data_IF_988574240275
#
_entry.id   IF_988574240275
#
_cell.length_a   1.000
_cell.length_b   1.000
_cell.length_c   1.000
_cell.angle_alpha   90.00
_cell.angle_beta   90.00
_cell.angle_gamma   90.00
#
_symmetry.space_group_name_H-M   'P 1'
#
loop_
_entity.id
_entity.type
_entity.pdbx_description
1 polymer ?
#
# COMPACT_ATOMS: atom_id res chain seq x y z
N UNK A 1 39.19 -9.55 -56.71
CA UNK A 1 38.35 -8.86 -55.63
C UNK A 1 38.70 -9.58 -54.20
N UNK A 2 38.64 -8.92 -53.51
CA UNK A 2 38.16 -10.07 -51.86
C UNK A 2 37.33 -9.40 -50.73
N UNK A 3 36.74 -10.25 -51.00
CA UNK A 3 35.27 -10.33 -49.90
C UNK A 3 35.58 -10.11 -48.42
N UNK A 4 34.46 -9.07 -48.30
CA UNK A 4 35.15 -9.16 -46.71
C UNK A 4 33.70 -8.97 -46.24
N UNK A 5 33.90 -10.53 -45.61
CA UNK A 5 32.70 -11.05 -45.05
C UNK A 5 32.74 -10.59 -43.61
N UNK A 6 31.69 -9.62 -43.31
CA UNK A 6 31.49 -8.82 -41.73
C UNK A 6 30.90 -10.26 -41.02
N UNK A 7 31.40 -10.65 -39.93
CA UNK A 7 30.93 -11.47 -38.80
C UNK A 7 30.15 -10.49 -38.06
N UNK A 8 28.91 -10.49 -38.07
CA UNK A 8 27.87 -9.90 -37.50
C UNK A 8 28.18 -10.77 -35.93
N UNK A 9 28.31 -10.90 -35.39
CA UNK A 9 28.31 -11.13 -33.68
C UNK A 9 26.91 -10.95 -33.03
N UNK A 10 25.81 -11.24 -33.59
CA UNK A 10 25.16 -11.07 -32.67
C UNK A 10 25.04 -11.16 -30.81
N UNK A 11 24.83 -9.96 -30.13
CA UNK A 11 24.92 -10.19 -29.06
C UNK A 11 23.54 -10.93 -28.43
N UNK A 12 23.99 -12.31 -28.22
CA UNK A 12 22.57 -12.39 -27.37
C UNK A 12 22.46 -12.81 -26.43
N UNK A 13 21.63 -11.45 -25.76
CA UNK A 13 21.45 -10.67 -24.99
C UNK A 13 20.46 -12.13 -24.53
N UNK A 14 20.82 -12.73 -23.40
CA UNK A 14 19.86 -13.98 -22.55
C UNK A 14 18.36 -13.03 -22.39
N UNK A 15 17.65 -13.29 -23.00
CA UNK A 15 16.62 -12.60 -22.30
C UNK A 15 16.06 -13.01 -21.00
N UNK A 16 15.90 -12.83 -20.12
CA UNK A 16 15.32 -13.26 -18.73
C UNK A 16 14.37 -14.04 -18.93
N UNK A 17 13.94 -15.26 -18.90
CA UNK A 17 12.71 -15.48 -19.24
C UNK A 17 11.74 -16.03 -18.00
N UNK A 18 11.92 -15.32 -17.19
CA UNK A 18 11.43 -15.55 -15.51
C UNK A 18 10.10 -14.39 -15.77
N UNK A 19 9.24 -14.50 -15.10
CA UNK A 19 7.97 -13.79 -15.17
C UNK A 19 8.23 -12.66 -14.01
N UNK A 20 8.14 -11.72 -14.03
CA UNK A 20 8.66 -10.21 -13.36
C UNK A 20 7.20 -10.20 -12.48
N UNK A 21 7.43 -10.23 -11.15
CA UNK A 21 6.63 -9.54 -10.13
C UNK A 21 6.35 -8.35 -9.56
N UNK A 22 5.71 -7.62 -9.99
CA UNK A 22 6.31 -5.89 -9.44
C UNK A 22 5.67 -5.65 -8.27
N UNK A 23 6.00 -5.28 -7.21
CA UNK A 23 5.06 -5.25 -5.47
C UNK A 23 5.62 -3.58 -5.86
N UNK A 24 4.76 -2.57 -5.40
CA UNK A 24 4.61 -1.17 -4.97
C UNK A 24 4.30 -0.33 -3.86
N UNK A 25 5.26 -0.03 -2.93
CA UNK A 25 4.42 0.21 -1.71
C UNK A 25 4.57 2.06 -1.52
N UNK A 26 4.23 3.05 -0.15
CA UNK A 26 5.00 4.24 -0.46
C UNK A 26 5.51 4.28 0.97
N UNK A 27 6.06 3.36 1.43
CA UNK A 27 7.10 3.60 2.23
C UNK A 27 8.38 3.50 2.10
N UNK A 28 9.43 4.43 2.76
CA UNK A 28 11.02 3.83 2.72
C UNK A 28 11.67 2.80 3.22
N UNK A 29 12.75 2.62 2.19
CA UNK A 29 13.29 1.62 2.09
C UNK A 29 13.80 1.22 3.81
N UNK A 30 13.77 1.74 4.75
CA UNK A 30 13.96 1.49 6.14
C UNK A 30 13.02 0.85 7.16
N UNK A 31 11.90 1.49 6.30
CA UNK A 31 10.19 1.03 6.81
C UNK A 31 10.11 -0.37 6.97
N UNK A 32 9.57 -1.46 8.11
CA UNK A 32 9.15 -2.74 8.23
C UNK A 32 8.49 -3.15 6.81
N UNK A 33 7.65 -2.92 6.57
CA UNK A 33 6.88 -2.78 5.27
C UNK A 33 7.96 -3.30 4.40
N UNK A 34 8.74 -2.32 3.48
CA UNK A 34 9.73 -2.87 2.76
C UNK A 34 10.85 -3.85 3.01
N UNK A 35 11.73 -4.40 4.26
CA UNK A 35 11.95 -5.09 4.97
C UNK A 35 11.53 -6.00 4.85
N UNK A 36 10.15 -6.24 4.87
CA UNK A 36 9.16 -7.45 5.15
C UNK A 36 9.14 -8.30 3.21
N UNK A 37 8.69 -7.22 2.31
CA UNK A 37 8.71 -7.18 1.23
C UNK A 37 10.25 -7.88 0.45
N UNK A 38 11.47 -7.48 1.07
CA UNK A 38 12.44 -7.83 0.46
C UNK A 38 12.53 -9.00 1.13
N UNK A 39 12.44 -9.59 2.52
CA UNK A 39 12.51 -10.93 2.60
C UNK A 39 11.47 -12.25 1.62
N UNK A 40 10.35 -11.14 1.70
CA UNK A 40 9.63 -12.35 0.97
C UNK A 40 10.35 -12.34 -0.53
N UNK A 41 10.47 -11.33 -1.31
CA UNK A 41 11.83 -11.38 -2.54
C UNK A 41 12.91 -12.03 -2.87
N UNK A 42 13.36 -12.20 -1.74
CA UNK A 42 14.45 -13.28 -1.23
C UNK A 42 14.20 -14.26 -1.08
N UNK A 43 12.72 -15.12 -0.16
CA UNK A 43 12.11 -16.25 -0.24
C UNK A 43 11.78 -16.46 -1.19
N UNK A 44 11.11 -15.97 -2.38
CA UNK A 44 10.77 -16.17 -4.00
C UNK A 44 11.98 -16.45 -4.67
N UNK A 45 12.87 -15.83 -3.78
CA UNK A 45 14.28 -15.93 -5.48
C UNK A 45 15.35 -17.37 -5.12
N UNK A 46 14.90 -17.70 -3.72
CA UNK A 46 15.29 -18.98 -3.23
C UNK A 46 14.18 -20.39 -3.71
N UNK A 47 13.11 -19.97 -3.81
CA UNK A 47 11.90 -21.40 -4.38
C UNK A 47 11.53 -21.57 -5.23
N UNK A 48 11.68 -20.12 -6.11
CA UNK A 48 10.57 -20.15 -7.43
C UNK A 48 11.86 -19.38 -8.27
N UNK A 49 13.14 -18.86 -8.27
CA UNK A 49 13.72 -18.05 -8.77
C UNK A 49 14.06 -18.55 -10.16
N UNK A 50 14.00 -19.64 -10.51
CA UNK A 50 14.24 -20.04 -12.15
C UNK A 50 12.81 -19.57 -12.77
N UNK A 51 11.70 -19.53 -12.30
CA UNK A 51 10.20 -18.90 -12.52
C UNK A 51 10.19 -17.76 -12.71
N UNK A 52 10.28 -17.15 -11.33
CA UNK A 52 10.18 -15.57 -11.13
C UNK A 52 11.25 -14.66 -10.47
N UNK A 53 10.62 -13.32 -10.92
CA UNK A 53 11.67 -12.23 -10.23
C UNK A 53 10.88 -11.52 -10.30
N UNK A 54 10.69 -11.02 -8.28
CA UNK A 54 10.15 -10.45 -7.75
C UNK A 54 10.88 -8.77 -7.93
N UNK A 55 10.35 -8.04 -8.24
CA UNK A 55 10.57 -6.50 -8.07
C UNK A 55 10.03 -5.37 -6.68
N UNK A 56 10.50 -4.97 -6.17
CA UNK A 56 9.96 -4.43 -4.75
C UNK A 56 10.39 -2.57 -5.22
N UNK A 57 8.99 -2.00 -5.28
CA UNK A 57 9.22 -0.67 -5.60
C UNK A 57 8.87 0.41 -4.31
N UNK A 58 9.64 0.58 -3.52
CA UNK A 58 9.31 2.13 -2.19
C UNK A 58 9.06 3.07 -3.10
N UNK A 59 8.64 3.80 -1.61
CA UNK A 59 8.52 5.38 -1.77
C UNK A 59 8.35 5.91 -2.72
N UNK A 60 6.55 5.36 -3.21
CA UNK A 60 5.46 5.61 -4.16
C UNK A 60 6.66 5.99 -6.16
N UNK A 61 7.50 5.27 -6.16
CA UNK A 61 7.89 5.08 -7.30
C UNK A 61 7.12 4.71 -8.53
N UNK A 62 6.06 4.40 -8.22
CA UNK A 62 5.26 3.95 -9.24
C UNK A 62 3.82 4.51 -9.14
N UNK A 63 3.63 5.79 -8.30
CA UNK A 63 2.67 6.56 -8.10
C UNK A 63 2.34 6.40 -6.83
N UNK A 64 1.02 7.11 -6.78
CA UNK A 64 0.37 7.38 -5.34
C UNK A 64 -0.08 5.74 -4.92
N UNK A 65 -0.24 5.56 -3.81
CA UNK A 65 -1.11 4.55 -3.03
C UNK A 65 -2.77 4.18 -4.29
N UNK A 66 -3.10 5.08 -4.35
CA UNK A 66 -4.31 5.60 -5.10
C UNK A 66 -4.11 4.91 -6.88
N UNK A 67 -2.78 5.31 -7.47
CA UNK A 67 -2.95 4.84 -8.45
C UNK A 67 -2.07 3.67 -8.79
N UNK A 68 -1.39 2.89 -7.60
CA UNK A 68 -0.72 1.96 -7.35
C UNK A 68 -2.31 0.27 -6.94
N UNK A 69 -2.64 0.68 -6.71
CA UNK A 69 -4.37 -0.16 -6.67
C UNK A 69 -4.61 -0.03 -7.88
N UNK A 70 -4.58 0.93 -8.69
CA UNK A 70 -5.14 1.26 -10.41
C UNK A 70 -4.48 0.40 -11.18
N UNK A 71 -3.27 0.77 -10.96
CA UNK A 71 -2.24 -0.30 -12.28
C UNK A 71 -3.07 -1.50 -11.64
N UNK A 72 -2.49 -1.87 -10.27
CA UNK A 72 -3.03 -3.20 -9.96
C UNK A 72 -4.20 -4.28 -10.43
N UNK A 73 -5.15 -2.94 -10.59
CA UNK A 73 -6.58 -3.55 -11.39
C UNK A 73 -6.51 -3.93 -12.98
N UNK A 74 -5.23 -3.30 -13.50
CA UNK A 74 -5.32 -3.10 -14.90
C UNK A 74 -3.76 -4.33 -15.24
N UNK A 75 -3.90 -5.29 -14.18
CA UNK A 75 -2.78 -5.95 -14.15
C UNK A 75 -1.52 -5.53 -14.93
N UNK A 76 -0.93 -3.87 -14.58
CA UNK A 76 0.48 -3.56 -14.90
C UNK A 76 1.50 -3.49 -13.72
N UNK A 77 0.82 -4.17 -12.72
CA UNK A 77 1.49 -4.23 -11.60
C UNK A 77 0.68 -5.52 -10.43
N UNK A 78 1.20 -6.80 -10.08
CA UNK A 78 1.04 -7.65 -9.84
C UNK A 78 0.40 -7.22 -7.81
N UNK A 79 1.01 -6.33 -7.44
CA UNK A 79 0.81 -6.63 -5.96
C UNK A 79 0.93 -4.90 -4.86
N UNK A 80 0.37 -4.71 -4.71
CA UNK A 80 0.73 -3.31 -4.12
C UNK A 80 -0.21 -3.61 -2.65
N UNK A 81 1.21 -2.53 -1.70
CA UNK A 81 0.63 -2.23 0.10
C UNK A 81 -0.23 -1.09 -0.49
N UNK A 82 -1.59 -1.28 0.19
CA UNK A 82 -2.44 0.07 0.47
C UNK A 82 -3.10 0.61 2.22
N UNK A 83 -3.46 1.61 2.00
CA UNK A 83 -3.78 1.78 3.19
C UNK A 83 -5.27 1.42 3.08
N UNK A 84 -5.87 0.95 4.67
CA UNK A 84 -7.25 0.70 4.74
C UNK A 84 -8.18 2.04 3.96
N UNK A 85 -7.59 3.01 4.39
CA UNK A 85 -8.12 4.58 3.98
C UNK A 85 -7.86 4.95 2.90
N UNK A 86 -7.20 4.19 1.87
CA UNK A 86 -7.48 4.24 0.28
C UNK A 86 -8.25 3.10 -0.06
N UNK A 87 -8.20 1.68 0.22
CA UNK A 87 -8.79 1.20 -0.16
C UNK A 87 -10.44 0.54 0.60
N UNK A 88 -11.25 2.11 1.20
CA UNK A 88 -12.04 2.71 1.10
C UNK A 88 -12.61 3.32 0.28
N UNK A 89 -11.50 3.95 -0.91
CA UNK A 89 -12.35 4.75 -2.20
C UNK A 89 -12.72 3.80 -3.31
N UNK A 90 -12.40 2.37 -2.95
CA UNK A 90 -12.35 1.15 -4.05
C UNK A 90 -13.41 -0.01 -3.70
N UNK A 91 -13.73 -0.27 -2.53
CA UNK A 91 -14.49 -1.15 -1.30
C UNK A 91 -15.06 -0.18 0.01
N UNK A 92 -16.50 -0.29 -0.15
CA UNK A 92 -16.95 0.42 1.72
C UNK A 92 -16.93 -0.37 2.77
N UNK A 93 -16.38 -1.82 2.42
CA UNK A 93 -16.47 -2.75 3.19
C UNK A 93 -14.57 -1.95 4.19
N UNK A 94 -13.99 -1.49 3.52
CA UNK A 94 -12.62 -0.65 4.03
C UNK A 94 -13.34 0.29 5.38
N UNK A 95 -14.75 0.60 5.38
CA UNK A 95 -14.86 2.03 6.39
C UNK A 95 -14.48 1.98 7.56
N UNK A 96 -14.95 0.40 8.08
CA UNK A 96 -15.12 -0.18 8.94
C UNK A 96 -13.03 -0.26 9.33
N UNK A 97 -12.51 -0.13 9.06
CA UNK A 97 -11.08 -0.13 9.92
C UNK A 97 -10.68 1.36 9.70
N UNK A 98 -11.66 2.12 9.33
CA UNK A 98 -11.27 4.10 9.25
C UNK A 98 -11.70 4.63 10.59
N UNK A 99 -12.94 4.02 11.12
CA UNK A 99 -13.41 4.01 12.14
C UNK A 99 -12.69 4.46 13.50
N UNK A 100 -12.38 5.25 14.15
CA UNK A 100 -11.41 6.00 15.30
C UNK A 100 -11.98 5.27 16.50
N UNK A 101 -10.91 4.44 16.99
CA UNK A 101 -11.24 3.91 18.59
C UNK A 101 -12.01 2.52 18.37
N UNK A 102 -12.15 1.85 17.09
CA UNK A 102 -12.89 0.35 16.29
C UNK A 102 -12.30 -0.71 17.57
N UNK A 103 -10.63 -0.50 17.67
CA UNK A 103 -10.03 -1.51 18.78
C UNK A 103 -9.27 -0.73 19.54
N UNK A 104 -10.02 -1.53 20.89
CA UNK A 104 -9.42 -1.23 22.41
C UNK A 104 -7.91 -1.56 22.66
N UNK A 105 -7.70 -2.11 22.05
CA UNK A 105 -6.23 -2.64 22.33
C UNK A 105 -5.21 -3.51 21.07
N UNK A 106 -4.04 -3.07 20.85
CA UNK A 106 -3.30 -4.14 19.67
C UNK A 106 -3.62 -5.72 19.91
N UNK A 107 -3.94 -6.05 20.85
CA UNK A 107 -4.30 -7.64 20.83
C UNK A 107 -5.65 -7.85 19.86
N UNK A 108 -6.87 -6.83 20.61
CA UNK A 108 -8.16 -7.31 19.85
C UNK A 108 -7.89 -6.97 18.32
N UNK A 109 -7.28 -5.58 18.01
CA UNK A 109 -6.91 -5.75 16.57
C UNK A 109 -6.49 -7.22 15.73
N UNK A 110 -5.22 -7.46 16.47
CA UNK A 110 -4.24 -8.79 16.25
C UNK A 110 -5.73 -9.85 16.25
N UNK A 111 -6.03 -9.95 16.84
CA UNK A 111 -7.12 -11.36 16.85
C UNK A 111 -8.28 -10.74 15.77
N UNK A 112 -8.69 -9.76 15.31
CA UNK A 112 -9.82 -9.39 14.97
C UNK A 112 -9.06 -9.79 13.07
N UNK A 113 -7.65 -9.06 13.09
CA UNK A 113 -7.20 -9.52 11.86
C UNK A 113 -6.73 -10.70 11.35
N UNK A 114 -6.47 -11.83 12.10
CA UNK A 114 -6.09 -13.06 12.11
C UNK A 114 -7.18 -14.27 11.67
N UNK A 115 -8.11 -13.52 12.23
CA UNK A 115 -9.80 -14.12 12.27
C UNK A 115 -10.63 -14.25 10.85
N UNK A 116 -10.20 -15.47 10.14
CA UNK A 116 -10.42 -15.45 8.81
C UNK A 116 -12.20 -15.22 8.51
N UNK A 117 -12.84 -15.49 9.51
CA UNK A 117 -14.26 -14.61 9.69
C UNK A 117 -14.86 -13.19 9.45
N UNK A 118 -13.84 -12.78 9.70
CA UNK A 118 -13.58 -11.23 9.92
C UNK A 118 -13.24 -10.52 8.75
N UNK A 119 -11.62 -11.26 8.40
CA UNK A 119 -10.87 -10.70 7.18
C UNK A 119 -11.09 -11.62 5.57
N UNK A 120 -11.91 -12.37 5.56
CA UNK A 120 -12.15 -13.22 4.63
C UNK A 120 -13.31 -12.50 3.91
N UNK A 121 -14.49 -11.94 4.48
CA UNK A 121 -15.44 -11.35 3.76
C UNK A 121 -15.08 -9.96 3.09
N UNK A 122 -14.28 -9.00 4.03
CA UNK A 122 -13.61 -7.91 3.49
C UNK A 122 -12.47 -8.05 2.43
N UNK A 123 -11.93 -9.25 2.52
CA UNK A 123 -10.84 -9.03 1.07
C UNK A 123 -11.26 -9.49 -0.19
N UNK A 124 -12.28 -10.30 0.09
CA UNK A 124 -12.85 -11.03 -1.13
C UNK A 124 -14.04 -9.59 -1.65
N UNK A 125 -14.14 -8.60 -0.94
CA UNK A 125 -15.54 -7.72 -1.42
C UNK A 125 -14.19 -7.00 -2.21
N UNK A 126 -13.16 -6.51 -2.29
CA UNK A 126 -12.45 -5.68 -3.43
C UNK A 126 -12.50 -6.81 -4.85
N UNK A 127 -12.76 -7.87 -5.09
CA UNK A 127 -12.67 -8.93 -6.32
C UNK A 127 -13.92 -7.96 -7.12
N UNK A 128 -14.92 -7.47 -6.66
CA UNK A 128 -15.70 -6.48 -7.41
C UNK A 128 -15.28 -5.65 -7.93
N UNK A 129 -14.04 -4.49 -7.31
CA UNK A 129 -13.49 -3.55 -7.78
C UNK A 129 -12.46 -4.02 -8.50
N UNK A 130 -12.32 -5.02 -9.28
CA UNK A 130 -10.85 -5.43 -9.98
C UNK A 130 -9.52 -5.90 -8.90
N UNK A 131 -9.30 -6.29 -7.96
CA UNK A 131 -8.42 -6.99 -7.11
C UNK A 131 -8.59 -7.97 -5.90
N UNK A 132 -8.02 -8.44 -5.16
CA UNK A 132 -8.11 -9.88 -4.27
C UNK A 132 -7.29 -8.61 -3.00
N UNK A 133 -7.51 -8.51 -1.68
CA UNK A 133 -6.63 -8.57 -0.71
C UNK A 133 -6.42 -10.28 -0.44
N UNK A 134 -4.43 -9.70 -0.35
CA UNK A 134 -4.29 -11.61 0.09
C UNK A 134 -3.75 -11.28 1.52
N UNK A 135 -3.33 -10.59 2.33
CA UNK A 135 -2.80 -10.33 3.56
C UNK A 135 -2.92 -8.93 4.01
N UNK A 136 -2.68 -8.59 5.56
CA UNK A 136 -2.86 -7.54 5.83
C UNK A 136 -1.14 -7.24 6.84
N UNK A 137 -0.95 -5.90 6.79
CA UNK A 137 0.51 -5.44 7.59
C UNK A 137 -0.51 -4.27 8.34
N UNK A 138 0.37 -4.42 9.84
CA UNK A 138 0.11 -3.89 10.88
C UNK A 138 1.24 -2.46 10.72
N UNK A 139 0.17 -1.32 10.53
CA UNK A 139 1.23 -0.28 10.49
C UNK A 139 1.13 0.59 12.00
N UNK A 140 0.75 0.46 12.69
CA UNK A 140 0.69 0.59 14.38
C UNK A 140 -0.41 1.33 14.32
N UNK A 141 -0.41 2.63 15.12
CA UNK A 141 -1.71 3.37 15.38
C UNK A 141 -1.56 4.93 15.37
N UNK A 142 -2.63 5.71 14.76
CA UNK A 142 -2.88 7.14 14.33
C UNK A 142 -2.32 7.69 15.52
N UNK A 143 -2.08 8.87 15.52
CA UNK A 143 -2.15 9.85 16.27
C UNK A 143 -2.15 11.73 15.89
N UNK A 144 -2.95 11.97 16.43
CA UNK A 144 -2.73 13.54 16.15
C UNK A 144 -1.12 14.36 16.59
N UNK A 145 -0.37 15.06 15.78
CA UNK A 145 0.66 16.07 15.93
C UNK A 145 0.58 17.22 15.01
N UNK A 146 1.19 18.01 15.58
CA UNK A 146 1.23 19.34 15.05
C UNK A 146 2.65 20.14 15.91
N UNK A 147 2.80 21.13 15.23
CA UNK A 147 4.01 21.82 15.35
C UNK A 147 3.73 22.87 16.15
N UNK A 148 2.78 23.77 16.37
CA UNK A 148 2.73 24.82 17.48
C UNK A 148 2.21 24.62 18.63
N UNK A 149 0.89 23.80 18.26
CA UNK A 149 0.22 23.29 20.22
C UNK A 149 -0.55 21.69 19.94
N UNK A 150 -0.21 21.43 20.84
CA UNK A 150 -0.49 19.77 21.22
C UNK A 150 -1.77 19.53 20.87
N UNK A 151 -2.71 18.48 20.59
CA UNK A 151 -3.72 18.25 20.69
C UNK A 151 -4.07 17.15 21.75
N UNK A 152 -4.96 17.51 22.31
CA UNK A 152 -5.16 16.67 23.85
C UNK A 152 -6.85 16.30 24.06
N UNK A 153 -7.31 17.21 23.56
CA UNK A 153 -8.75 16.95 23.33
C UNK A 153 -9.43 17.36 21.63
N UNK A 154 -10.52 17.41 21.46
CA UNK A 154 -10.84 17.10 20.45
C UNK A 154 -11.35 18.67 19.62
N UNK A 155 -11.47 19.52 20.97
CA UNK A 155 -11.59 21.00 20.98
C UNK A 155 -10.29 21.78 20.32
N UNK A 156 -9.28 21.17 20.39
CA UNK A 156 -7.73 21.78 19.97
C UNK A 156 -7.96 21.70 18.44
N UNK A 157 -8.62 20.79 17.95
CA UNK A 157 -8.48 20.35 16.51
C UNK A 157 -9.51 21.99 15.65
N UNK A 158 -10.18 22.46 16.40
CA UNK A 158 -11.05 23.36 16.12
C UNK A 158 -10.22 24.64 15.42
N UNK A 159 -10.43 24.90 13.94
CA UNK A 159 -9.63 26.04 13.11
C UNK A 159 -8.12 25.22 12.89
N UNK A 160 -7.79 23.94 12.76
CA UNK A 160 -6.71 23.23 12.32
C UNK A 160 -6.75 23.09 11.12
N UNK A 161 -5.88 22.79 10.41
CA UNK A 161 -5.84 22.27 9.05
C UNK A 161 -4.77 21.04 9.41
N UNK A 162 -5.30 19.88 8.69
CA UNK A 162 -4.82 18.67 9.19
C UNK A 162 -4.66 18.10 8.17
N UNK A 163 -3.54 17.56 7.95
CA UNK A 163 -3.56 16.22 6.50
C UNK A 163 -4.04 15.21 7.04
N UNK A 164 -4.98 14.59 5.95
CA UNK A 164 -5.18 13.20 6.25
C UNK A 164 -5.42 12.55 4.90
N UNK A 165 -5.36 11.27 5.08
CA UNK A 165 -5.37 10.53 4.18
C UNK A 165 -6.68 10.72 3.28
N UNK A 166 -6.87 10.05 1.33
CA UNK A 166 -7.78 10.57 0.66
C UNK A 166 -8.77 9.46 1.07
N UNK A 167 -9.03 9.77 2.26
CA UNK A 167 -10.54 8.79 2.67
C UNK A 167 -11.56 9.74 3.54
N UNK A 168 -13.02 8.89 2.65
CA UNK A 168 -14.29 10.22 3.15
C UNK A 168 -14.06 9.46 4.81
N UNK A 169 -13.90 8.89 5.52
CA UNK A 169 -14.27 8.67 6.94
C UNK A 169 -13.20 9.50 7.40
N UNK A 170 -12.16 9.36 6.71
CA UNK A 170 -11.00 10.48 7.51
C UNK A 170 -10.92 11.70 7.27
N UNK A 171 -12.19 12.16 6.18
CA UNK A 171 -12.53 13.58 5.87
C UNK A 171 -13.24 14.22 6.64
N UNK A 172 -14.65 12.99 6.93
CA UNK A 172 -15.65 13.36 7.87
C UNK A 172 -15.77 13.15 9.52
N UNK A 173 -14.61 12.43 9.61
CA UNK A 173 -14.09 13.15 11.00
C UNK A 173 -13.45 13.88 11.26
N UNK A 174 -12.76 14.62 10.79
CA UNK A 174 -11.54 15.97 10.50
C UNK A 174 -13.31 16.75 10.88
N UNK A 175 -13.78 16.96 9.86
CA UNK A 175 -14.93 17.69 9.69
C UNK A 175 -15.91 17.84 11.18
N UNK A 176 -15.91 16.83 11.89
CA UNK A 176 -17.25 16.37 12.98
C UNK A 176 -16.19 16.61 14.52
N UNK A 177 -15.34 16.72 14.14
CA UNK A 177 -13.95 17.17 15.35
C UNK A 177 -13.79 19.00 15.07
N UNK A 178 -14.26 19.44 14.02
CA UNK A 178 -14.43 20.80 14.13
C UNK A 178 -12.73 21.42 13.32
N UNK A 179 -11.74 20.37 12.61
CA UNK A 179 -10.88 20.87 11.68
C UNK A 179 -11.47 20.79 10.56
N UNK A 180 -10.21 21.40 9.64
CA UNK A 180 -10.16 21.39 8.18
C UNK A 180 -9.17 20.56 7.78
N UNK A 181 -9.97 19.27 6.96
CA UNK A 181 -9.42 18.26 6.39
C UNK A 181 -8.66 18.94 4.55
N UNK A 182 -7.37 17.88 5.00
CA UNK A 182 -6.47 18.34 3.84
C UNK A 182 -5.65 16.96 2.99
N UNK A 183 -6.91 16.42 2.29
CA UNK A 183 -6.58 14.98 2.04
C UNK A 183 -5.38 15.18 1.09
N UNK A 184 -4.39 14.38 0.88
CA UNK A 184 -3.02 14.34 0.20
C UNK A 184 -2.23 13.05 0.17
N UNK A 185 -1.46 12.38 -0.59
CA UNK A 185 -1.31 11.00 -0.73
C UNK A 185 -0.11 11.06 0.83
N UNK A 186 0.43 10.06 0.67
CA UNK A 186 1.78 10.53 1.78
C UNK A 186 3.19 10.62 1.00
N UNK A 187 3.60 10.62 0.11
CA UNK A 187 4.59 11.35 -0.90
C UNK A 187 4.63 12.67 -0.69
N UNK A 188 3.30 13.44 -0.35
CA UNK A 188 3.18 14.82 -0.59
C UNK A 188 3.44 15.63 0.76
N UNK A 189 3.51 14.89 2.00
CA UNK A 189 3.98 15.22 3.10
C UNK A 189 5.06 15.70 4.16
#
# INVERSE_FOLDING_TARGET
AAGLLALLSGCGSRTDSRRIVRIGHNQSVNHPTHLALTAFQEMIGERLGDRFRVEVYPSELLGSQTDMVQLTQTGAMDFCVASNAILETFSKDYELFNLPYLFQSTEAYHGAMEDEKVTGPVFSATRQAGFTAVAWLDAGTRNFYTVKKPVERPEDLRGLKIRVQQSPTNIEMMRLLGGSATPMGFGDV
#
